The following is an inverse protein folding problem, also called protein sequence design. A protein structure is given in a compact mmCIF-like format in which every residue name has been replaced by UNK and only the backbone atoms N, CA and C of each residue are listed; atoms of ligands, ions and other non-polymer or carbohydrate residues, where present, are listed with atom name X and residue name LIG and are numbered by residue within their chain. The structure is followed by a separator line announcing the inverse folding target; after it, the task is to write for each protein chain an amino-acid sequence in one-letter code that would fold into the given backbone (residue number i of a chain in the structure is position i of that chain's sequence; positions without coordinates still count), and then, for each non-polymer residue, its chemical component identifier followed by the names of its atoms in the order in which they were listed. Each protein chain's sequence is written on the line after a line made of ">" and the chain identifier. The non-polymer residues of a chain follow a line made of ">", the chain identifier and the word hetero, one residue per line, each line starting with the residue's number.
data_IF_589764488554
#
_entry.id   IF_589764488554
#
_cell.length_a   1.000
_cell.length_b   1.000
_cell.length_c   1.000
_cell.angle_alpha   90.00
_cell.angle_beta   90.00
_cell.angle_gamma   90.00
#
_symmetry.space_group_name_H-M   'P 1'
#
loop_
_entity.id
_entity.type
_entity.pdbx_description
1 polymer ?
#
# COMPACT_ATOMS: atom_id res chain seq x y z
N UNK A 1 -6.58 -6.05 -8.71
CA UNK A 1 -6.28 -5.95 -7.63
C UNK A 1 -7.14 -5.72 -6.34
N UNK A 2 -6.82 -6.89 -5.84
CA UNK A 2 -7.09 -6.29 -3.80
C UNK A 2 -6.67 -5.19 -3.14
N UNK A 3 -6.96 -4.09 -2.49
CA UNK A 3 -5.98 -3.23 -1.60
C UNK A 3 -6.76 -3.08 -0.55
N UNK A 4 -5.83 -3.15 0.22
CA UNK A 4 -5.69 -2.76 1.86
C UNK A 4 -5.50 -1.70 2.02
N UNK A 5 -5.87 -0.75 2.64
CA UNK A 5 -5.72 0.75 3.27
C UNK A 5 -5.46 0.52 4.61
N UNK A 6 -4.38 1.43 4.64
CA UNK A 6 -3.90 2.02 6.53
C UNK A 6 -3.52 2.96 6.47
N UNK A 7 -4.40 4.13 7.44
CA UNK A 7 -4.31 6.04 6.98
C UNK A 7 -3.07 5.37 8.40
N UNK A 8 -2.30 6.30 8.53
CA UNK A 8 -0.90 6.84 9.32
C UNK A 8 -0.50 7.77 9.12
N UNK A 9 0.45 8.50 10.20
CA UNK A 9 0.80 9.70 10.10
C UNK A 9 2.71 9.47 9.64
N UNK A 10 3.32 10.49 8.72
CA UNK A 10 4.87 10.13 8.53
C UNK A 10 5.13 11.47 8.72
N UNK A 11 6.17 11.29 9.77
CA UNK A 11 6.88 12.39 9.80
C UNK A 11 5.87 14.20 10.08
N UNK A 12 5.07 13.50 10.70
CA UNK A 12 3.78 14.81 11.41
C UNK A 12 2.62 15.23 10.08
N UNK A 13 2.88 14.33 8.88
CA UNK A 13 2.06 14.57 7.86
C UNK A 13 1.06 13.00 7.80
N UNK A 14 -0.20 13.38 7.36
CA UNK A 14 -1.03 11.86 7.20
C UNK A 14 -0.78 11.58 5.80
N UNK A 15 -0.64 9.95 5.98
CA UNK A 15 -0.53 9.36 4.76
C UNK A 15 -1.40 8.26 4.64
N UNK A 16 -1.36 7.63 3.29
CA UNK A 16 -2.30 6.22 3.78
C UNK A 16 -1.46 5.25 2.62
N UNK A 17 -1.14 4.32 3.53
CA UNK A 17 -0.47 2.89 2.79
C UNK A 17 -1.78 1.93 1.96
N UNK A 18 -1.00 1.60 0.99
CA UNK A 18 -2.23 0.89 -0.05
C UNK A 18 -1.06 -0.27 -0.52
N UNK A 19 -1.27 -1.51 0.16
CA UNK A 19 -0.80 -2.47 0.30
C UNK A 19 -1.53 -3.76 -0.38
N UNK A 20 -0.91 -4.63 -1.84
CA UNK A 20 -2.44 -5.52 -2.28
C UNK A 20 -1.75 -6.73 -3.48
N UNK A 21 -2.79 -7.19 -3.90
CA UNK A 21 -2.20 -8.85 -4.79
C UNK A 21 -3.11 -7.83 -6.21
N UNK A 22 -2.31 -8.09 -7.23
CA UNK A 22 -2.41 -7.98 -8.55
C UNK A 22 -2.81 -9.31 -9.24
N UNK A 23 -4.32 -10.00 -9.25
CA UNK A 23 -4.26 -11.13 -9.99
C UNK A 23 -4.40 -11.33 -11.49
N UNK A 24 -4.76 -9.98 -12.27
CA UNK A 24 -4.07 -10.16 -13.55
C UNK A 24 -2.92 -10.62 -14.05
N UNK A 25 -2.20 -9.64 -13.26
CA UNK A 25 -1.01 -8.85 -13.54
C UNK A 25 0.17 -10.02 -12.57
N UNK A 26 -0.38 -10.72 -11.58
CA UNK A 26 0.25 -11.59 -10.65
C UNK A 26 1.68 -11.18 -9.75
N UNK A 27 1.27 -9.74 -9.34
CA UNK A 27 2.57 -9.50 -8.32
C UNK A 27 1.63 -9.26 -7.04
N UNK A 28 2.58 -8.92 -6.03
CA UNK A 28 1.92 -7.52 -4.95
C UNK A 28 2.16 -6.50 -4.76
N UNK A 29 1.43 -4.92 -4.72
CA UNK A 29 2.49 -3.99 -5.42
C UNK A 29 1.79 -3.22 -3.65
N UNK A 30 2.62 -1.94 -3.33
CA UNK A 30 3.29 -0.91 -2.57
C UNK A 30 2.92 0.07 -3.27
N UNK A 31 1.86 1.01 -2.85
CA UNK A 31 2.16 2.74 -2.91
C UNK A 31 1.85 3.30 -1.74
N UNK A 32 2.68 4.62 -1.21
CA UNK A 32 2.24 5.30 -0.24
C UNK A 32 2.03 6.55 -0.44
N UNK A 33 0.73 6.71 -0.28
CA UNK A 33 -0.41 8.68 -1.08
C UNK A 33 0.53 9.77 0.44
N UNK A 34 1.13 10.64 -0.35
CA UNK A 34 1.16 11.84 -0.03
C UNK A 34 -0.41 12.48 -0.05
N UNK A 35 -0.47 13.19 1.29
CA UNK A 35 -1.69 14.16 1.61
C UNK A 35 -2.00 14.97 0.54
N UNK A 36 -2.77 15.19 -0.17
CA UNK A 36 -3.59 16.17 -1.04
C UNK A 36 -2.83 17.59 -0.99
N UNK A 37 -2.65 18.06 0.24
CA UNK A 37 -2.32 19.83 0.81
C UNK A 37 -0.75 19.28 0.38
N UNK A 38 -0.14 18.62 0.37
CA UNK A 38 1.33 18.41 0.38
C UNK A 38 1.48 18.38 -1.63
N UNK A 39 0.79 18.26 -2.46
CA UNK A 39 0.83 17.93 -3.98
C UNK A 39 0.66 19.60 -4.03
N UNK A 40 1.70 19.70 -4.91
CA UNK A 40 1.91 21.45 -5.40
C UNK A 40 1.03 21.50 -6.51
N UNK A 41 -0.29 21.51 -6.68
CA UNK A 41 -1.28 21.42 -8.16
C UNK A 41 -0.33 22.10 -9.67
N UNK A 42 1.00 22.81 -8.88
CA UNK A 42 1.40 23.74 -10.50
C UNK A 42 2.51 22.69 -10.65
N UNK A 43 2.81 21.65 -9.98
CA UNK A 43 4.22 21.02 -10.56
C UNK A 43 3.09 19.49 -11.15
N UNK A 44 3.07 19.45 -13.18
CA UNK A 44 2.65 18.14 -13.09
C UNK A 44 3.55 17.22 -12.90
N UNK A 45 4.26 16.43 -12.12
CA UNK A 45 4.93 15.55 -11.93
C UNK A 45 4.42 14.30 -11.35
N UNK A 46 3.85 13.28 -11.69
CA UNK A 46 2.94 12.65 -11.08
C UNK A 46 4.05 11.48 -10.13
N UNK A 47 5.06 11.44 -10.06
CA UNK A 47 6.26 11.55 -8.63
C UNK A 47 5.97 11.93 -7.27
N UNK A 48 5.37 13.29 -7.41
CA UNK A 48 5.47 14.03 -6.43
C UNK A 48 4.07 13.71 -5.31
N UNK A 49 2.95 12.95 -6.02
CA UNK A 49 1.81 12.15 -5.37
C UNK A 49 2.24 11.24 -3.86
N UNK A 50 3.15 10.56 -4.55
CA UNK A 50 3.56 9.53 -3.46
C UNK A 50 4.67 9.91 -2.82
N UNK A 51 4.73 9.06 -1.36
CA UNK A 51 5.90 8.92 -0.67
C UNK A 51 6.96 7.74 -1.21
N UNK A 52 6.17 6.60 -1.88
CA UNK A 52 6.70 5.90 -2.66
C UNK A 52 5.77 5.01 -3.63
N UNK A 53 6.43 4.58 -4.97
CA UNK A 53 5.21 3.38 -5.27
C UNK A 53 6.09 2.29 -6.33
N UNK A 54 6.11 1.22 -5.76
CA UNK A 54 6.53 0.32 -6.73
C UNK A 54 7.02 0.34 -8.18
N UNK A 55 6.00 1.00 -8.95
CA UNK A 55 5.85 1.58 -10.24
C UNK A 55 6.86 2.50 -10.63
N UNK A 56 7.79 3.34 -9.84
CA UNK A 56 8.99 4.21 -9.31
C UNK A 56 9.98 3.01 -9.64
N UNK A 57 10.39 1.57 -9.25
CA UNK A 57 10.96 0.83 -8.82
C UNK A 57 11.82 0.73 -10.27
N UNK A 58 12.73 0.12 -10.40
CA UNK A 58 13.13 -0.64 -11.60
C UNK A 58 13.21 -2.00 -11.95
N UNK A 59 12.57 -3.14 -10.86
CA UNK A 59 11.74 -4.31 -11.18
C UNK A 59 10.43 -3.65 -10.35
N UNK A 60 9.59 -3.38 -10.88
CA UNK A 60 8.15 -2.79 -9.96
C UNK A 60 7.52 -4.35 -9.84
N UNK A 61 7.69 -5.03 -10.54
CA UNK A 61 6.53 -6.36 -10.41
C UNK A 61 7.43 -7.57 -9.63
N UNK A 62 8.30 -7.71 -9.41
CA UNK A 62 9.33 -8.97 -8.71
C UNK A 62 9.51 -8.85 -7.29
N UNK A 63 8.76 -7.94 -6.71
CA UNK A 63 8.63 -7.94 -5.26
C UNK A 63 7.76 -8.96 -4.69
N UNK A 64 7.71 -9.55 -3.55
CA UNK A 64 7.28 -10.22 -1.98
C UNK A 64 7.23 -9.44 -1.11
N UNK A 65 6.59 -10.00 -0.28
CA UNK A 65 5.43 -8.93 1.13
C UNK A 65 6.73 -9.00 1.86
N UNK A 66 8.23 -9.62 1.88
CA UNK A 66 9.28 -9.28 2.75
C UNK A 66 9.71 -8.42 2.29
N UNK A 67 9.84 -7.99 1.05
CA UNK A 67 10.83 -6.89 0.52
C UNK A 67 9.44 -5.36 0.97
N UNK A 68 8.49 -5.39 0.72
CA UNK A 68 7.54 -4.55 1.35
C UNK A 68 7.45 -4.12 2.94
N UNK A 69 8.12 -4.98 3.81
CA UNK A 69 8.09 -4.95 5.03
C UNK A 69 9.81 -3.99 5.15
N UNK A 70 10.48 -4.40 4.46
CA UNK A 70 11.86 -3.90 4.26
C UNK A 70 11.62 -2.30 3.57
N UNK A 71 11.18 -1.49 2.51
CA UNK A 71 10.50 -0.71 2.22
C UNK A 71 9.83 0.26 3.05
N UNK A 72 8.98 -0.34 3.80
CA UNK A 72 7.94 0.06 5.02
C UNK A 72 9.26 0.97 6.16
N UNK A 73 9.85 -0.43 6.94
CA UNK A 73 10.80 0.06 8.05
C UNK A 73 12.04 1.04 6.86
N UNK A 74 12.30 1.08 6.78
CA UNK A 74 13.05 2.23 5.31
C UNK A 74 12.66 3.64 5.57
N UNK A 75 11.60 3.67 5.68
CA UNK A 75 10.25 4.82 5.77
C UNK A 75 9.85 5.19 7.22
N UNK A 76 10.32 4.09 8.49
CA UNK A 76 9.84 4.60 9.40
C UNK A 76 8.31 4.12 9.63
N UNK A 77 7.67 3.37 8.95
CA UNK A 77 6.09 3.38 8.80
C UNK A 77 5.85 1.95 9.00
N UNK A 78 5.10 2.15 10.39
CA UNK A 78 4.71 0.39 10.90
C UNK A 78 3.58 0.57 10.46
N UNK A 79 2.99 -0.43 10.00
CA UNK A 79 1.25 -1.19 9.27
C UNK A 79 1.43 -2.01 10.70
N UNK A 80 -0.15 -2.60 10.86
CA UNK A 80 -0.57 -4.15 11.29
C UNK A 80 0.00 -4.99 10.42
N UNK A 81 -0.23 -5.93 11.15
CA UNK A 81 0.67 -7.52 10.81
C UNK A 81 -0.43 -7.74 9.97
N UNK A 82 -1.44 -7.68 10.49
CA UNK A 82 -3.12 -8.26 9.74
C UNK A 82 -2.99 -7.66 8.08
N UNK A 83 -2.64 -6.61 7.84
CA UNK A 83 -2.26 -5.99 6.47
C UNK A 83 -1.44 -6.83 5.32
N UNK A 84 -0.36 -7.41 5.79
CA UNK A 84 0.64 -8.31 5.25
C UNK A 84 -0.50 -10.09 5.21
N UNK A 85 -0.62 -10.46 6.35
CA UNK A 85 -1.84 -11.92 6.72
C UNK A 85 -2.49 -11.71 5.81
N UNK A 86 -3.80 -10.75 5.12
CA UNK A 86 -5.17 -10.47 4.50
C UNK A 86 -4.40 -10.62 2.86
N UNK A 87 -3.03 -9.51 2.69
CA UNK A 87 -2.94 -9.62 1.12
C UNK A 87 -1.92 -11.04 1.01
N UNK A 88 -1.65 -11.81 1.63
CA UNK A 88 -1.01 -12.91 1.33
C UNK A 88 -2.27 -13.76 1.06
N UNK A 89 -3.65 -14.06 2.03
CA UNK A 89 -4.64 -14.83 1.77
C UNK A 89 -4.82 -14.67 0.32
N UNK A 90 -5.38 -13.31 0.21
CA UNK A 90 -6.06 -12.74 -1.18
C UNK A 90 -4.97 -13.68 -2.48
N UNK A 91 -3.57 -13.32 -2.38
CA UNK A 91 -2.67 -14.05 -3.21
C UNK A 91 -3.20 -15.64 -3.27
N UNK A 92 -3.15 -16.25 -2.05
CA UNK A 92 -3.54 -17.70 -1.75
C UNK A 92 -4.48 -17.92 -2.64
N UNK A 93 -5.79 -17.35 -2.57
CA UNK A 93 -6.63 -17.38 -2.82
C UNK A 93 -7.40 -17.45 -4.42
N UNK A 94 -6.26 -16.34 -4.78
CA UNK A 94 -6.21 -15.28 -5.90
C UNK A 94 -7.61 -14.60 -6.11
N UNK A 95 -7.83 -13.98 -5.25
CA UNK A 95 -8.49 -12.93 -5.28
C UNK A 95 -8.11 -11.60 -5.01
N UNK A 96 -8.98 -10.97 -6.15
CA UNK A 96 -8.79 -9.70 -6.78
C UNK A 96 -10.09 -8.65 -6.40
N UNK A 97 -10.16 -7.43 -6.67
CA UNK A 97 -11.34 -6.62 -6.20
C UNK A 97 -11.49 -6.39 -4.69
N UNK A 98 -11.30 -7.23 -4.10
CA UNK A 98 -11.71 -6.88 -2.53
C UNK A 98 -10.96 -5.53 -1.85
N UNK A 99 -11.37 -4.88 -1.10
CA UNK A 99 -10.68 -4.05 -0.55
C UNK A 99 -11.10 -3.57 0.90
N UNK A 100 -9.95 -3.37 1.90
CA UNK A 100 -10.30 -3.74 2.78
C UNK A 100 -8.96 -2.33 3.83
N UNK A 101 -9.93 -2.06 5.02
CA UNK A 101 -9.42 -0.88 5.67
C UNK A 101 -9.07 -1.18 6.87
N UNK A 102 -7.61 -1.49 7.27
CA UNK A 102 -6.98 -1.84 8.37
C UNK A 102 -6.78 -0.47 9.57
N UNK A 103 -6.98 -1.17 10.97
CA UNK A 103 -7.01 -0.28 11.81
C UNK A 103 -5.40 -0.40 12.55
N UNK A 104 -5.13 0.44 13.27
CA UNK A 104 -3.81 -0.01 14.49
C UNK A 104 -3.85 -1.39 14.81
N UNK A 105 -5.04 -1.04 15.88
CA UNK A 105 -5.24 -2.76 16.64
C UNK A 105 -5.01 -3.88 15.77
N UNK A 106 -4.85 -3.69 14.85
CA UNK A 106 -5.19 -5.06 13.52
C UNK A 106 -6.25 -5.66 13.47
N UNK A 107 -7.59 -4.75 14.03
CA UNK A 107 -8.60 -5.13 13.46
C UNK A 107 -8.81 -4.33 11.78
N UNK A 108 -10.07 -5.26 10.98
CA UNK A 108 -10.22 -4.36 9.33
C UNK A 108 -11.80 -4.65 9.19
N UNK A 109 -11.70 -3.73 8.25
CA UNK A 109 -13.08 -3.83 7.78
C UNK A 109 -13.31 -4.33 6.25
N UNK A 110 -14.04 -4.69 5.44
CA UNK A 110 -14.23 -5.45 4.22
C UNK A 110 -15.24 -4.23 3.94
N UNK A 111 -14.92 -3.75 2.31
CA UNK A 111 -15.88 -2.74 1.62
C UNK A 111 -16.43 -3.50 0.69
N UNK A 112 -17.49 -3.83 1.08
CA UNK A 112 -18.70 -4.65 -0.41
C UNK A 112 -19.42 -3.36 -0.71
N UNK A 113 -19.29 -3.17 -2.26
CA UNK A 113 -19.66 -2.35 -3.49
C UNK A 113 -20.82 -2.92 -3.95
#
# INVERSE_FOLDING_TARGET
>A
MSRHYFDTVHKGFPITVVLGWDRPANYFFLFIEKPAELIDDTAKVESDDFLYSNLHESDPFNHYLDYYRVVLRHFHIDVPESMFTEVQQDCEGNIGNRVVKHQADGSFTEQTF
#
